data_IF_014425827266
#
_entry.id   IF_014425827266
#
_cell.length_a   1.000
_cell.length_b   1.000
_cell.length_c   1.000
_cell.angle_alpha   90.00
_cell.angle_beta   90.00
_cell.angle_gamma   90.00
#
_symmetry.space_group_name_H-M   'P 1'
#
loop_
_entity.id
_entity.type
_entity.pdbx_description
1 polymer ?
#
# COMPACT_ATOMS: atom_id res chain seq x y z
N UNK A 1 -16.67 -54.82 10.41
CA UNK A 1 -17.16 -53.21 11.45
C UNK A 1 -16.31 -52.55 10.44
N UNK A 2 -16.97 -52.01 10.00
CA UNK A 2 -16.20 -50.78 8.69
C UNK A 2 -15.95 -49.36 9.66
N UNK A 3 -14.95 -48.98 9.91
CA UNK A 3 -14.67 -47.93 10.52
C UNK A 3 -14.29 -47.29 9.47
N UNK A 4 -14.67 -46.26 9.11
CA UNK A 4 -14.73 -44.92 8.63
C UNK A 4 -13.79 -44.32 9.24
N UNK A 5 -12.34 -43.75 8.17
CA UNK A 5 -11.52 -42.94 9.06
C UNK A 5 -11.84 -41.96 7.57
N UNK A 6 -12.27 -40.89 8.52
CA UNK A 6 -12.43 -39.82 7.83
C UNK A 6 -11.18 -39.26 7.81
N UNK A 7 -10.45 -38.73 6.27
CA UNK A 7 -9.55 -38.05 5.71
C UNK A 7 -10.08 -36.30 5.76
N UNK A 8 -10.10 -35.89 6.86
CA UNK A 8 -10.10 -34.48 7.24
C UNK A 8 -9.02 -33.70 6.22
N UNK A 9 -9.39 -33.10 4.86
CA UNK A 9 -8.51 -32.29 4.25
C UNK A 9 -8.47 -30.73 5.53
N UNK A 10 -7.51 -30.84 6.03
CA UNK A 10 -6.76 -29.59 7.31
C UNK A 10 -6.95 -28.67 5.74
N UNK A 11 -7.83 -27.82 5.82
CA UNK A 11 -8.46 -26.47 5.30
C UNK A 11 -7.46 -25.59 6.09
N UNK A 12 -6.03 -25.63 5.47
CA UNK A 12 -5.04 -24.64 5.85
C UNK A 12 -5.55 -23.30 5.66
N UNK A 13 -6.33 -23.10 6.99
CA UNK A 13 -6.90 -21.37 6.44
C UNK A 13 -5.73 -20.57 6.28
N UNK A 14 -5.47 -20.38 4.86
CA UNK A 14 -4.44 -18.76 5.30
C UNK A 14 -5.14 -17.68 5.52
N UNK A 15 -3.95 -16.89 5.78
CA UNK A 15 -4.97 -15.33 6.41
C UNK A 15 -5.21 -14.59 5.47
N UNK A 16 -6.18 -14.85 4.82
CA UNK A 16 -7.13 -14.51 3.42
C UNK A 16 -7.30 -13.11 3.44
N UNK A 17 -6.73 -12.40 4.40
CA UNK A 17 -6.88 -11.13 5.04
C UNK A 17 -5.60 -9.56 3.81
N UNK A 18 -4.69 -10.53 3.49
CA UNK A 18 -3.80 -9.65 2.77
C UNK A 18 -3.66 -10.03 1.24
N UNK A 19 -4.31 -10.91 0.69
CA UNK A 19 -3.91 -11.44 -0.72
C UNK A 19 -4.84 -10.85 -1.48
N UNK A 20 -6.38 -10.27 -1.31
CA UNK A 20 -7.34 -9.97 -1.72
C UNK A 20 -6.71 -8.71 -2.82
N UNK A 21 -6.67 -7.76 -2.39
CA UNK A 21 -6.48 -6.46 -3.02
C UNK A 21 -5.47 -6.25 -4.21
N UNK A 22 -4.71 -7.27 -4.34
CA UNK A 22 -3.54 -7.36 -5.39
C UNK A 22 -3.95 -8.14 -6.51
N UNK A 23 -4.14 -7.83 -7.82
CA UNK A 23 -4.23 -8.85 -8.95
C UNK A 23 -2.53 -8.81 -9.66
N UNK A 24 -1.90 -10.05 -10.15
CA UNK A 24 -0.54 -10.07 -9.84
C UNK A 24 -1.30 -10.30 -11.93
N UNK A 25 -0.12 -9.70 -12.57
CA UNK A 25 -0.33 -9.05 -14.10
C UNK A 25 1.06 -9.38 -14.56
N UNK A 26 1.72 -10.40 -14.16
CA UNK A 26 3.19 -10.70 -14.35
C UNK A 26 3.77 -9.96 -14.00
N UNK A 27 4.84 -9.23 -14.49
CA UNK A 27 5.93 -8.38 -14.29
C UNK A 27 5.25 -6.93 -13.60
N UNK A 28 4.15 -6.79 -13.29
CA UNK A 28 3.15 -5.82 -12.21
C UNK A 28 2.23 -6.27 -11.82
N UNK A 29 1.91 -5.33 -10.79
CA UNK A 29 0.68 -5.36 -9.63
C UNK A 29 -0.30 -4.49 -9.99
N UNK A 30 -1.60 -4.89 -10.30
CA UNK A 30 -2.52 -4.70 -10.06
C UNK A 30 -3.14 -4.58 -9.02
N UNK A 31 -3.54 -2.81 -8.03
CA UNK A 31 -3.84 -2.82 -6.72
C UNK A 31 -5.24 -1.82 -7.16
N UNK A 32 -6.22 -2.87 -6.29
CA UNK A 32 -7.58 -2.14 -6.24
C UNK A 32 -7.80 -0.57 -5.82
N UNK A 33 -8.81 -0.15 -6.99
CA UNK A 33 -9.00 1.39 -6.91
C UNK A 33 -9.11 1.70 -5.50
N UNK A 34 -9.19 2.89 -4.84
CA UNK A 34 -9.37 3.45 -3.67
C UNK A 34 -8.59 2.66 -2.54
N UNK A 35 -7.49 1.71 -2.55
CA UNK A 35 -6.84 1.26 -1.27
C UNK A 35 -6.20 1.98 -0.90
N UNK A 36 -5.46 2.39 -0.45
CA UNK A 36 -4.86 3.21 0.70
C UNK A 36 -3.43 2.29 1.24
N UNK A 37 -2.18 3.01 0.98
CA UNK A 37 -0.90 2.55 0.87
C UNK A 37 -0.55 2.98 1.62
N UNK A 38 0.71 2.06 2.76
CA UNK A 38 1.53 2.84 3.69
C UNK A 38 2.79 2.49 3.33
N UNK A 39 3.71 3.25 3.81
CA UNK A 39 4.80 3.27 3.58
C UNK A 39 5.41 2.51 4.96
N UNK A 40 6.25 1.23 4.50
CA UNK A 40 7.13 0.33 5.83
C UNK A 40 8.86 0.46 5.67
N UNK A 41 9.17 1.47 5.43
CA UNK A 41 10.17 1.71 5.95
C UNK A 41 11.38 2.14 4.09
N UNK A 42 12.01 2.96 4.71
CA UNK A 42 12.62 4.24 3.47
C UNK A 42 12.47 4.32 2.32
N UNK A 43 12.42 6.48 2.88
CA UNK A 43 12.28 7.22 1.43
C UNK A 43 13.48 7.39 1.52
N UNK A 44 14.64 7.07 0.25
CA UNK A 44 15.66 8.19 0.12
C UNK A 44 15.09 9.43 -0.63
N UNK A 45 14.73 10.46 -0.02
CA UNK A 45 14.83 12.14 -0.26
C UNK A 45 14.48 12.13 -1.50
N UNK A 46 13.48 12.19 -1.80
CA UNK A 46 12.44 12.68 -2.87
C UNK A 46 12.54 14.03 -2.39
N UNK A 47 13.39 15.00 -2.45
CA UNK A 47 13.00 16.37 -2.43
C UNK A 47 12.17 17.08 -1.61
N UNK A 48 12.70 17.59 -0.31
CA UNK A 48 12.42 18.23 0.93
C UNK A 48 11.53 17.41 2.19
N UNK A 49 11.88 16.57 2.36
CA UNK A 49 11.39 15.51 3.49
C UNK A 49 10.78 15.85 4.52
N UNK A 50 9.10 15.91 4.47
CA UNK A 50 8.50 15.17 5.71
C UNK A 50 9.07 14.08 5.93
N UNK A 51 8.33 13.88 7.26
CA UNK A 51 8.82 12.14 7.82
C UNK A 51 8.49 11.10 7.20
N UNK A 52 8.71 10.20 6.62
CA UNK A 52 7.91 8.87 5.88
C UNK A 52 7.33 8.10 5.84
N UNK A 53 7.14 8.11 7.47
CA UNK A 53 6.03 7.19 8.41
C UNK A 53 4.73 8.22 7.69
N UNK A 54 4.86 9.90 7.49
CA UNK A 54 3.58 10.69 7.31
C UNK A 54 2.84 10.72 6.23
N UNK A 55 3.29 9.60 5.12
CA UNK A 55 2.83 9.57 3.91
C UNK A 55 2.40 8.61 3.69
N UNK A 56 1.19 8.58 3.23
CA UNK A 56 0.64 7.68 2.53
C UNK A 56 -0.16 7.57 1.13
N UNK A 57 -0.69 6.72 0.39
CA UNK A 57 -1.22 7.38 -0.66
C UNK A 57 -2.62 6.34 -1.23
N UNK A 58 -3.20 6.98 -1.77
CA UNK A 58 -4.53 6.15 -2.44
C UNK A 58 -4.81 5.84 -4.48
N UNK A 59 -4.88 5.08 -4.65
CA UNK A 59 -4.87 4.27 -5.70
C UNK A 59 -6.27 4.93 -6.35
N UNK A 60 -6.17 5.87 -7.23
CA UNK A 60 -7.09 6.49 -7.80
C UNK A 60 -7.84 5.75 -9.19
N UNK A 61 -6.89 5.15 -9.80
CA UNK A 61 -7.15 4.81 -11.02
C UNK A 61 -7.34 3.09 -11.03
N UNK A 62 -7.75 2.60 -12.24
CA UNK A 62 -7.66 1.15 -12.54
C UNK A 62 -6.28 1.25 -12.96
N UNK A 63 -5.69 -0.16 -13.40
CA UNK A 63 -4.80 -0.27 -13.94
C UNK A 63 -4.69 0.40 -16.00
N UNK A 64 -4.14 0.99 -16.30
CA UNK A 64 -3.96 1.07 -18.09
C UNK A 64 -3.57 0.12 -18.73
N UNK A 65 -3.72 0.16 -19.95
CA UNK A 65 -2.56 -0.47 -20.62
C UNK A 65 -1.06 -0.94 -20.95
N UNK A 66 -1.30 0.27 -20.51
CA UNK A 66 1.05 0.60 -20.44
C UNK A 66 1.14 -0.19 -18.96
N UNK A 67 0.14 -0.29 -17.72
CA UNK A 67 0.46 -1.05 -17.07
C UNK A 67 0.71 -0.03 -15.83
N UNK A 68 0.66 1.18 -15.83
CA UNK A 68 0.67 2.17 -14.83
C UNK A 68 -0.71 2.67 -13.90
N UNK A 69 -0.79 2.96 -12.87
CA UNK A 69 -2.13 3.30 -12.19
C UNK A 69 -1.68 4.50 -11.55
N UNK A 70 -3.21 5.53 -11.14
CA UNK A 70 -2.55 6.65 -10.69
C UNK A 70 -2.57 6.62 -9.41
N UNK A 71 -1.94 7.09 -8.43
CA UNK A 71 -2.04 7.42 -6.91
C UNK A 71 -2.33 8.75 -6.49
N UNK A 72 -2.60 9.17 -5.28
CA UNK A 72 -2.61 10.28 -4.40
C UNK A 72 -2.30 10.22 -3.63
N UNK A 73 -1.17 11.44 -3.03
CA UNK A 73 -0.34 11.24 -1.71
C UNK A 73 -0.84 12.17 -1.11
N UNK A 74 -0.86 11.87 0.50
CA UNK A 74 -1.08 12.50 1.54
C UNK A 74 -0.51 12.28 2.55
N UNK A 75 -0.36 13.31 3.42
CA UNK A 75 0.61 13.67 4.58
C UNK A 75 -0.48 13.82 5.87
N UNK A 76 0.32 13.11 7.15
CA UNK A 76 -0.17 12.58 8.21
C UNK A 76 0.29 13.54 9.11
N UNK A 77 -0.06 15.05 9.64
CA UNK A 77 0.18 15.89 10.34
C UNK A 77 -0.71 15.65 11.83
N UNK A 78 0.58 15.76 12.93
CA UNK A 78 -0.15 15.81 14.37
C UNK A 78 -0.26 16.85 14.33
N UNK A 79 -1.47 17.38 15.19
CA UNK A 79 -1.96 18.82 15.76
C UNK A 79 -1.99 18.92 17.04
N UNK A 80 -1.19 19.67 17.58
CA UNK A 80 -1.55 19.38 18.99
C UNK A 80 -2.44 20.99 19.39
N UNK A 81 -4.04 20.81 20.19
CA UNK A 81 -4.89 21.89 20.54
C UNK A 81 -4.23 21.89 22.06
N UNK A 82 -3.54 23.57 22.26
CA UNK A 82 -2.85 23.65 23.39
C UNK A 82 -4.63 24.21 24.15
N UNK A 83 -5.79 24.23 23.70
CA UNK A 83 -6.79 24.58 24.51
C UNK A 83 -7.20 23.22 25.18
N UNK A 84 -7.44 22.42 24.54
CA UNK A 84 -7.82 20.72 25.11
C UNK A 84 -6.77 20.06 25.40
N UNK A 85 -5.83 20.25 24.99
CA UNK A 85 -4.67 19.16 25.50
C UNK A 85 -4.44 18.17 24.70
N UNK A 86 -5.47 18.35 23.52
CA UNK A 86 -5.24 17.07 22.63
C UNK A 86 -4.00 16.90 21.63
N UNK A 87 -4.17 15.96 20.96
CA UNK A 87 -3.46 15.76 19.65
C UNK A 87 -4.55 14.87 18.75
N UNK A 88 -4.59 15.76 17.54
CA UNK A 88 -5.39 15.60 16.45
C UNK A 88 -4.41 14.70 15.59
N UNK A 89 -4.75 13.66 14.32
CA UNK A 89 -4.47 13.65 13.29
C UNK A 89 -5.31 14.35 12.43
N UNK A 90 -4.39 14.98 10.88
CA UNK A 90 -4.91 16.01 10.09
C UNK A 90 -4.10 15.37 9.13
N UNK A 91 -5.06 14.21 8.12
CA UNK A 91 -4.64 14.06 6.54
C UNK A 91 -4.72 15.10 5.40
N UNK A 92 -3.72 15.68 5.12
CA UNK A 92 -3.64 16.66 3.39
C UNK A 92 -3.70 16.46 2.45
N UNK A 93 -4.19 16.48 1.21
CA UNK A 93 -3.31 16.05 0.02
C UNK A 93 -1.97 16.59 0.00
N UNK A 94 -1.13 16.25 -0.81
CA UNK A 94 0.34 16.66 -0.86
C UNK A 94 0.21 16.76 -2.26
N UNK A 95 0.29 15.97 -2.73
CA UNK A 95 0.46 15.47 -4.39
C UNK A 95 -1.20 15.21 -4.90
N UNK A 96 -1.58 15.96 -6.23
CA UNK A 96 -2.98 15.46 -6.99
C UNK A 96 -3.30 14.00 -6.99
N UNK A 97 -2.82 13.90 -8.22
CA UNK A 97 -2.33 12.23 -8.91
C UNK A 97 -1.41 12.69 -9.12
N UNK A 98 -0.72 11.26 -9.73
CA UNK A 98 0.55 10.89 -10.28
C UNK A 98 0.52 9.62 -10.85
N UNK A 99 1.20 9.34 -11.81
CA UNK A 99 1.14 7.63 -12.71
C UNK A 99 2.01 6.87 -11.72
N UNK A 100 2.30 5.58 -11.44
CA UNK A 100 3.23 4.47 -11.24
C UNK A 100 2.79 3.40 -11.69
N UNK A 101 4.07 2.81 -11.93
CA UNK A 101 4.21 0.78 -11.68
C UNK A 101 4.25 0.21 -10.34
N UNK A 102 3.64 -0.67 -10.30
CA UNK A 102 3.39 -1.40 -9.10
C UNK A 102 3.98 -2.82 -9.04
N UNK A 103 5.05 -2.89 -8.60
CA UNK A 103 5.38 -4.96 -8.33
C UNK A 103 6.06 -4.94 -7.36
N UNK A 104 5.92 -6.77 -7.32
CA UNK A 104 6.39 -7.28 -5.78
C UNK A 104 7.14 -6.61 -5.36
N UNK A 105 7.85 -6.48 -4.00
CA UNK A 105 9.30 -6.45 -3.44
C UNK A 105 9.53 -7.95 -3.45
N UNK A 106 10.47 -8.10 -3.93
CA UNK A 106 11.52 -9.45 -3.98
C UNK A 106 11.80 -9.68 -2.74
N UNK A 107 12.55 -8.37 -1.46
CA UNK A 107 12.83 -8.70 -0.24
C UNK A 107 12.13 -9.18 0.75
N UNK A 108 11.13 -8.28 0.48
CA UNK A 108 9.75 -7.90 1.69
C UNK A 108 8.61 -8.71 1.31
N UNK A 109 8.21 -9.71 1.59
CA UNK A 109 6.96 -10.58 1.25
C UNK A 109 5.58 -9.63 1.66
N UNK A 110 4.65 -9.46 0.42
CA UNK A 110 3.60 -8.97 0.76
C UNK A 110 3.82 -6.93 1.10
N UNK A 111 5.07 -6.55 0.36
CA UNK A 111 5.39 -4.96 -0.02
C UNK A 111 5.38 -5.32 -1.57
N UNK A 112 4.78 -3.73 -1.74
CA UNK A 112 4.86 -3.77 -3.40
C UNK A 112 6.30 -2.42 -3.43
N UNK A 113 6.36 -2.47 -4.53
CA UNK A 113 7.37 -1.03 -5.50
C UNK A 113 6.91 -0.34 -5.56
N UNK A 114 6.99 1.23 -5.32
CA UNK A 114 5.81 2.09 -6.27
C UNK A 114 7.41 2.52 -6.92
N UNK A 115 7.36 2.70 -8.26
CA UNK A 115 8.43 2.79 -9.42
C UNK A 115 7.68 3.70 -10.21
N UNK A 116 8.69 4.55 -10.78
CA UNK A 116 8.13 5.79 -11.64
C UNK A 116 8.42 5.82 -12.93
N UNK A 117 7.22 6.21 -13.57
CA UNK A 117 7.04 5.66 -14.74
C UNK A 117 8.43 6.81 -15.70
N UNK A 118 8.38 7.62 -15.65
CA UNK A 118 9.94 8.58 -15.82
C UNK A 118 11.35 8.24 -16.20
N UNK A 119 11.74 7.67 -14.84
CA UNK A 119 13.05 7.44 -14.75
C UNK A 119 13.29 5.42 -14.37
N UNK A 120 12.36 5.10 -13.86
CA UNK A 120 12.47 3.59 -13.33
C UNK A 120 13.07 3.70 -12.12
N UNK A 121 12.56 4.82 -11.24
CA UNK A 121 13.04 4.39 -9.95
C UNK A 121 12.21 4.20 -9.36
N UNK A 122 12.64 3.38 -7.44
CA UNK A 122 11.88 2.54 -6.72
C UNK A 122 11.03 4.53 -6.03
N UNK A 123 10.35 5.14 -6.29
CA UNK A 123 9.49 6.12 -4.89
C UNK A 123 9.36 5.60 -3.74
N UNK A 124 8.57 4.63 -3.29
CA UNK A 124 8.39 3.99 -1.82
C UNK A 124 8.19 2.39 -2.06
N UNK A 125 8.45 1.80 -0.78
CA UNK A 125 8.09 0.62 -0.64
C UNK A 125 6.94 1.03 0.19
N UNK A 126 5.88 -0.27 -0.06
CA UNK A 126 4.30 0.14 0.63
C UNK A 126 4.19 -1.41 0.53
N UNK A 127 2.39 -1.23 1.98
CA UNK A 127 1.97 -2.05 1.76
C UNK A 127 0.19 -1.36 2.03
N UNK A 128 -0.48 -2.06 2.45
CA UNK A 128 -2.30 -1.91 2.51
C UNK A 128 -2.16 -1.49 3.62
N UNK A 129 -2.35 -0.44 4.29
CA UNK A 129 -2.59 0.40 5.39
C UNK A 129 -3.59 -0.92 6.60
N UNK A 130 -3.44 -1.17 7.68
CA UNK A 130 -4.26 -1.66 8.18
C UNK A 130 -5.08 -0.98 8.75
N UNK A 131 -6.50 -1.08 8.26
CA UNK A 131 -7.51 -0.53 9.03
C UNK A 131 -7.82 -0.39 10.29
N UNK A 132 -7.29 0.48 11.06
CA UNK A 132 -7.06 0.32 12.20
C UNK A 132 -8.94 0.07 12.75
N UNK A 133 -9.08 -0.93 13.04
CA UNK A 133 -10.90 -1.00 13.94
C UNK A 133 -10.69 -0.54 14.96
#
# INVERSE_FOLDING_TARGET
>A
MFMYLLLLPILIGFPMGGLAQFTDKGDKVEVEKGIKLCSNIAMETAKGSLDPRRVSWRVTSKMRSNGTQTVAAFVHEKIYDSKSGDTRSKESLYQEDYATFFKRDPEHKGMLLMISPQDGRVEAIVEVCKKKN
#
